data_IF_970171732002
#
_entry.id   IF_970171732002
#
_cell.length_a   1.000
_cell.length_b   1.000
_cell.length_c   1.000
_cell.angle_alpha   90.00
_cell.angle_beta   90.00
_cell.angle_gamma   90.00
#
_symmetry.space_group_name_H-M   'P 1'
#
loop_
_entity.id
_entity.type
_entity.pdbx_description
1 polymer ?
#
# COMPACT_ATOMS: atom_id res chain seq x y z
N UNK A 1 14.29 -17.21 -10.28
CA UNK A 1 14.74 -17.55 -12.00
C UNK A 1 13.95 -16.63 -12.97
N UNK A 2 12.50 -16.08 -12.98
CA UNK A 2 11.62 -15.44 -13.19
C UNK A 2 12.35 -13.64 -13.23
N UNK A 3 12.08 -13.23 -11.97
CA UNK A 3 13.04 -12.01 -11.62
C UNK A 3 14.31 -11.36 -12.37
N UNK A 4 14.82 -12.78 -13.43
CA UNK A 4 15.64 -11.97 -13.96
C UNK A 4 15.88 -12.06 -15.45
N UNK A 5 14.48 -12.44 -15.88
CA UNK A 5 14.16 -12.50 -17.58
C UNK A 5 14.66 -10.99 -18.03
N UNK A 6 14.83 -10.71 -19.23
CA UNK A 6 14.46 -9.57 -20.26
C UNK A 6 13.59 -8.85 -20.10
N UNK A 7 12.36 -9.98 -20.24
CA UNK A 7 10.59 -9.83 -20.79
C UNK A 7 10.08 -9.54 -19.39
N UNK A 8 10.56 -10.89 -18.37
CA UNK A 8 9.44 -10.76 -17.42
C UNK A 8 9.19 -9.57 -16.33
N UNK A 9 10.88 -8.83 -15.93
CA UNK A 9 10.75 -8.20 -15.03
C UNK A 9 10.26 -7.05 -15.89
N UNK A 10 10.25 -6.26 -16.78
CA UNK A 10 9.31 -5.05 -17.89
C UNK A 10 7.96 -5.22 -17.26
N UNK A 11 7.47 -6.82 -17.75
CA UNK A 11 6.36 -6.78 -17.92
C UNK A 11 5.72 -6.80 -16.37
N UNK A 12 6.44 -7.47 -15.41
CA UNK A 12 5.66 -7.09 -14.26
C UNK A 12 5.79 -5.38 -13.73
N UNK A 13 6.87 -5.30 -13.84
CA UNK A 13 6.68 -3.32 -13.64
C UNK A 13 5.55 -2.44 -14.11
N UNK A 14 5.69 -2.94 -15.64
CA UNK A 14 4.51 -2.39 -16.46
C UNK A 14 3.09 -2.70 -15.73
N UNK A 15 2.86 -3.88 -15.40
CA UNK A 15 1.29 -4.44 -14.63
C UNK A 15 1.47 -3.67 -13.35
N UNK A 16 2.23 -3.50 -12.52
CA UNK A 16 1.93 -3.08 -10.84
C UNK A 16 1.89 -1.82 -11.52
N UNK A 17 2.67 -0.84 -12.33
CA UNK A 17 2.04 0.21 -12.21
C UNK A 17 1.00 0.77 -13.01
N UNK A 18 0.45 -0.30 -13.90
CA UNK A 18 -1.31 -0.30 -14.29
C UNK A 18 -1.84 -0.27 -13.43
N UNK A 19 -2.20 -1.51 -12.79
CA UNK A 19 -2.96 -1.69 -11.41
C UNK A 19 -2.62 -0.21 -10.20
N UNK A 20 -1.95 0.34 -10.16
CA UNK A 20 -1.56 1.26 -9.19
C UNK A 20 -2.29 2.59 -10.16
N UNK A 21 -2.00 2.95 -11.17
CA UNK A 21 -2.67 4.05 -12.09
C UNK A 21 -4.09 3.45 -12.05
N UNK A 22 -4.93 2.77 -12.25
CA UNK A 22 -6.46 2.08 -12.22
C UNK A 22 -6.40 2.57 -10.91
N UNK A 23 -6.16 1.68 -9.77
CA UNK A 23 -6.26 2.18 -8.38
C UNK A 23 -6.37 3.67 -7.84
N UNK A 24 -5.61 4.67 -8.39
CA UNK A 24 -5.87 5.74 -7.99
C UNK A 24 -7.02 6.65 -8.97
N UNK A 25 -6.92 6.07 -10.21
CA UNK A 25 -8.03 6.44 -10.51
C UNK A 25 -9.44 6.40 -10.47
N UNK A 26 -9.71 4.56 -9.82
CA UNK A 26 -10.69 4.49 -9.59
C UNK A 26 -11.18 5.05 -8.00
N UNK A 27 -10.21 5.63 -7.05
CA UNK A 27 -10.20 6.05 -5.98
C UNK A 27 -11.25 6.95 -5.62
N UNK A 28 -11.80 7.80 -6.26
CA UNK A 28 -12.78 9.23 -6.34
C UNK A 28 -14.14 8.71 -6.39
N UNK A 29 -13.89 7.42 -7.41
CA UNK A 29 -15.87 6.85 -7.55
C UNK A 29 -15.89 5.69 -6.64
N UNK A 30 -15.05 5.04 -6.00
CA UNK A 30 -14.97 4.31 -4.99
C UNK A 30 -15.37 5.08 -3.91
N UNK A 31 -14.85 6.25 -3.58
CA UNK A 31 -15.41 7.20 -2.42
C UNK A 31 -16.37 7.84 -2.75
N UNK A 32 -17.25 8.16 -3.60
CA UNK A 32 -18.81 8.37 -3.98
C UNK A 32 -19.60 7.04 -4.18
N UNK A 33 -19.31 6.17 -4.03
CA UNK A 33 -20.22 4.78 -4.09
C UNK A 33 -20.21 4.47 -2.09
N UNK A 34 -19.30 4.78 -1.68
CA UNK A 34 -19.41 4.75 -0.45
C UNK A 34 -19.72 6.02 0.58
N UNK A 35 -20.17 7.35 -0.40
CA UNK A 35 -21.19 8.13 0.19
C UNK A 35 -19.66 9.09 1.01
N UNK A 36 -18.61 8.71 1.12
CA UNK A 36 -17.81 9.83 1.57
C UNK A 36 -17.55 11.19 1.05
N UNK A 37 -17.36 12.22 1.67
CA UNK A 37 -17.13 13.39 1.19
C UNK A 37 -15.56 13.71 1.40
N UNK A 38 -15.00 13.61 0.64
CA UNK A 38 -13.78 13.19 0.38
C UNK A 38 -12.91 14.74 0.50
N UNK A 39 -12.88 15.95 1.10
CA UNK A 39 -11.65 17.11 1.20
C UNK A 39 -10.48 16.79 0.44
N UNK A 40 -9.42 17.40 0.18
CA UNK A 40 -8.46 17.47 -0.16
C UNK A 40 -7.63 16.94 0.55
N UNK A 41 -7.75 17.34 2.35
CA UNK A 41 -7.44 16.97 3.55
C UNK A 41 -7.37 15.74 3.95
N UNK A 42 -8.66 15.14 3.33
CA UNK A 42 -8.77 13.29 3.47
C UNK A 42 -8.35 13.17 2.76
N UNK A 43 -8.14 13.47 1.48
CA UNK A 43 -7.47 12.22 0.22
C UNK A 43 -5.97 12.30 0.80
N UNK A 44 -5.19 13.92 0.90
CA UNK A 44 -4.01 13.34 1.99
C UNK A 44 -3.40 12.72 3.16
N UNK A 45 -4.59 12.69 3.93
CA UNK A 45 -4.45 11.17 4.89
C UNK A 45 -4.48 10.39 4.08
N UNK A 46 -5.72 9.95 3.43
CA UNK A 46 -5.41 8.47 3.06
C UNK A 46 -4.97 7.36 2.14
N UNK A 47 -3.62 9.06 1.30
CA UNK A 47 -2.70 8.87 0.91
C UNK A 47 -2.04 8.54 1.42
N UNK A 48 -1.32 9.05 2.76
CA UNK A 48 -0.76 9.17 4.02
C UNK A 48 -0.38 7.66 4.51
N UNK A 49 -1.87 7.51 4.83
CA UNK A 49 -1.91 6.40 5.16
C UNK A 49 -1.69 5.41 4.76
N UNK A 50 -1.95 5.11 3.21
CA UNK A 50 -1.53 4.16 2.23
C UNK A 50 -0.03 4.21 1.90
N UNK A 51 0.36 5.15 1.88
CA UNK A 51 2.70 5.41 1.55
C UNK A 51 2.81 4.75 2.61
N UNK A 52 2.12 5.11 3.73
CA UNK A 52 2.97 4.23 5.11
C UNK A 52 2.75 3.31 5.28
N UNK A 53 1.45 2.25 4.93
CA UNK A 53 0.91 0.61 4.72
C UNK A 53 2.38 0.09 3.62
N UNK A 54 2.65 0.85 2.58
CA UNK A 54 3.52 0.34 1.51
C UNK A 54 5.05 0.72 1.81
N UNK A 55 5.45 1.49 2.51
CA UNK A 55 6.56 1.65 3.28
C UNK A 55 7.20 0.68 4.00
N UNK A 56 5.81 0.23 5.22
CA UNK A 56 6.18 -0.83 6.17
C UNK A 56 6.00 -2.32 5.67
N UNK A 57 5.12 -2.29 4.46
CA UNK A 57 5.52 -3.67 3.85
C UNK A 57 6.84 -3.67 3.01
N UNK A 58 7.14 -2.59 2.46
CA UNK A 58 8.55 -2.84 1.78
C UNK A 58 9.39 -3.09 2.51
N UNK A 59 9.92 -2.46 3.64
CA UNK A 59 10.97 -2.55 4.80
C UNK A 59 10.85 -4.04 5.32
N UNK A 60 9.37 -4.75 5.25
CA UNK A 60 9.35 -6.27 5.88
C UNK A 60 9.88 -7.14 4.63
N UNK A 61 9.47 -7.03 3.26
CA UNK A 61 10.01 -7.75 2.63
C UNK A 61 11.52 -7.30 2.56
N UNK A 62 12.55 -6.19 2.46
CA UNK A 62 13.51 -5.76 2.24
C UNK A 62 14.56 -6.45 3.69
N UNK A 63 13.71 -7.12 4.52
CA UNK A 63 14.72 -7.72 5.85
C UNK A 63 14.32 -9.29 5.11
N UNK A 64 13.20 -9.54 5.06
CA UNK A 64 13.26 -11.01 4.59
C UNK A 64 13.74 -11.27 3.88
N UNK A 65 14.28 -10.63 2.48
CA UNK A 65 15.46 -10.56 1.62
C UNK A 65 16.83 -10.68 2.38
N UNK A 66 17.29 -9.93 3.62
CA UNK A 66 18.23 -9.78 3.50
C UNK A 66 18.65 -10.98 4.45
N UNK A 67 18.01 -12.01 4.87
CA UNK A 67 18.38 -12.74 5.86
C UNK A 67 17.98 -12.84 7.13
N UNK A 68 16.99 -11.93 7.39
CA UNK A 68 16.51 -11.73 8.38
C UNK A 68 15.25 -11.80 8.51
N UNK A 69 14.56 -13.28 8.35
CA UNK A 69 12.81 -13.45 8.41
C UNK A 69 12.37 -13.15 9.50
N UNK A 70 12.62 -13.24 10.58
CA UNK A 70 11.64 -13.00 11.78
C UNK A 70 12.08 -11.43 12.12
N UNK A 71 12.57 -11.01 11.69
CA UNK A 71 12.69 -9.42 12.46
C UNK A 71 11.38 -8.76 10.61
N UNK A 72 12.02 -8.90 9.60
CA UNK A 72 10.89 -8.64 8.51
C UNK A 72 9.33 -9.65 8.97
N UNK A 73 9.00 -10.79 9.44
CA UNK A 73 7.89 -10.83 9.94
C UNK A 73 6.97 -10.18 11.42
N UNK A 74 8.26 -9.70 12.42
CA UNK A 74 7.71 -9.02 13.79
C UNK A 74 7.31 -7.55 12.67
N UNK A 75 8.40 -6.82 12.02
CA UNK A 75 7.94 -5.68 11.20
C UNK A 75 6.25 -5.64 10.55
N UNK A 76 6.04 -6.87 9.92
CA UNK A 76 4.83 -6.52 8.69
C UNK A 76 3.71 -6.95 10.34
N UNK A 77 3.96 -7.49 11.27
CA UNK A 77 2.76 -7.65 12.08
C UNK A 77 2.55 -6.46 12.69
N UNK A 78 3.52 -6.17 13.02
CA UNK A 78 3.23 -4.69 13.87
C UNK A 78 3.16 -3.33 12.99
N UNK A 79 3.34 -3.26 11.60
CA UNK A 79 2.71 -2.53 10.66
C UNK A 79 1.44 -2.99 10.44
N UNK A 80 0.74 -4.01 9.94
CA UNK A 80 -0.59 -4.14 9.56
C UNK A 80 -1.30 -4.03 11.06
N UNK A 81 -0.76 -4.02 12.40
CA UNK A 81 -1.76 -3.76 13.63
C UNK A 81 -1.83 -1.99 12.99
N UNK A 82 -0.45 -1.51 13.60
CA UNK A 82 -0.62 -0.05 13.38
C UNK A 82 -1.41 0.57 12.38
N UNK A 83 -1.27 0.14 10.91
CA UNK A 83 -1.91 0.44 9.83
C UNK A 83 -3.42 0.36 10.45
N UNK A 84 -4.28 -1.00 10.78
CA UNK A 84 -5.64 -1.65 10.96
C UNK A 84 -6.31 -0.39 11.50
N UNK A 85 -4.94 0.25 13.23
CA UNK A 85 -5.62 0.87 14.08
C UNK A 85 -6.16 2.44 13.21
N UNK A 86 -5.09 2.76 13.19
CA UNK A 86 -5.03 4.09 11.38
C UNK A 86 -6.38 3.96 10.59
N UNK A 87 -6.41 2.67 9.87
CA UNK A 87 -7.62 2.61 9.19
C UNK A 87 -8.49 3.05 10.05
N UNK A 88 -9.18 2.27 11.32
CA UNK A 88 -10.46 2.78 11.89
C UNK A 88 -10.30 4.20 12.28
N UNK A 89 -9.61 4.77 12.54
CA UNK A 89 -9.35 6.25 12.83
C UNK A 89 -9.50 6.85 11.94
N UNK A 90 -8.49 6.81 10.76
CA UNK A 90 -9.15 7.87 9.51
C UNK A 90 -10.58 7.09 9.15
N UNK A 91 -11.17 6.19 8.67
CA UNK A 91 -12.75 6.20 8.78
C UNK A 91 -13.24 6.69 9.49
N UNK A 92 -13.05 7.13 10.67
CA UNK A 92 -14.08 7.85 11.67
C UNK A 92 -14.27 9.23 10.82
N UNK A 93 -12.91 9.63 10.52
CA UNK A 93 -12.72 11.08 9.95
C UNK A 93 -12.72 11.42 8.50
N UNK A 94 -13.23 10.42 7.50
CA UNK A 94 -13.88 10.06 6.00
C UNK A 94 -15.05 10.51 5.66
#
# INVERSE_FOLDING_TARGET
MLLYSTIARPLFWILMGLIYALMLASAPAWARDLGLQMTWWKWLLAALWYGLLSLGIAASFTLMGEKEPRAGQYVLGLTLVIMIILGVGLWSLL
#
